data_IF_592536504290
#
_entry.id   IF_592536504290
#
_cell.length_a   1.000
_cell.length_b   1.000
_cell.length_c   1.000
_cell.angle_alpha   90.00
_cell.angle_beta   90.00
_cell.angle_gamma   90.00
#
_symmetry.space_group_name_H-M   'P 1'
#
loop_
_entity.id
_entity.type
_entity.pdbx_description
1 polymer ?
#
# COMPACT_ATOMS: atom_id res chain seq x y z
N UNK A 1 11.72 -21.27 -20.54
CA UNK A 1 11.80 -20.67 -19.53
C UNK A 1 10.96 -21.71 -18.21
N UNK A 2 11.37 -22.18 -17.07
CA UNK A 2 10.72 -22.16 -15.77
C UNK A 2 10.26 -21.12 -15.06
N UNK A 3 9.59 -21.42 -14.37
CA UNK A 3 8.95 -20.37 -13.19
C UNK A 3 9.31 -20.37 -12.11
N UNK A 4 10.15 -21.15 -11.87
CA UNK A 4 10.87 -21.17 -10.39
C UNK A 4 11.67 -19.79 -9.81
N UNK A 5 10.78 -18.85 -9.15
CA UNK A 5 11.80 -17.89 -8.67
C UNK A 5 10.15 -16.52 -8.98
N UNK A 6 9.23 -16.67 -9.74
CA UNK A 6 8.45 -15.96 -9.61
C UNK A 6 7.55 -15.64 -8.63
N UNK A 7 7.16 -14.50 -7.98
CA UNK A 7 6.60 -13.65 -7.09
C UNK A 7 5.60 -12.92 -7.04
N UNK A 8 4.81 -12.53 -6.62
CA UNK A 8 3.45 -11.47 -6.24
C UNK A 8 3.87 -10.93 -5.43
N UNK A 9 4.90 -9.67 -5.91
CA UNK A 9 5.62 -9.03 -5.44
C UNK A 9 4.60 -7.52 -4.82
N UNK A 10 3.95 -7.04 -5.31
CA UNK A 10 2.65 -6.27 -4.77
C UNK A 10 1.81 -6.08 -5.37
N UNK A 11 0.87 -5.67 -5.04
CA UNK A 11 -0.71 -5.03 -5.57
C UNK A 11 -0.65 -3.51 -5.63
N UNK A 12 -0.85 -2.82 -6.48
CA UNK A 12 -1.22 -0.79 -7.08
C UNK A 12 -2.69 -0.43 -6.43
N UNK A 13 -2.31 0.18 -6.09
CA UNK A 13 -3.94 1.08 -5.58
C UNK A 13 -3.25 2.37 -5.78
N UNK A 14 -4.44 2.80 -6.90
CA UNK A 14 -4.31 4.79 -6.39
C UNK A 14 -4.76 5.27 -5.10
N UNK A 15 -4.07 6.41 -4.97
CA UNK A 15 -4.32 6.92 -3.58
C UNK A 15 -4.60 8.60 -4.65
N UNK A 16 -6.12 9.29 -3.44
CA UNK A 16 -6.01 10.57 -3.96
C UNK A 16 -5.03 11.52 -2.93
N UNK A 17 -5.21 11.29 -1.54
CA UNK A 17 -4.71 11.97 -1.10
C UNK A 17 -3.28 10.94 0.19
N UNK A 18 -2.22 11.35 -0.31
CA UNK A 18 -1.32 10.08 -0.10
C UNK A 18 -0.79 10.10 1.86
N UNK A 19 -1.20 11.60 2.39
CA UNK A 19 -1.24 11.37 3.91
C UNK A 19 -2.04 11.30 4.42
N UNK A 20 -3.21 11.08 4.09
CA UNK A 20 -4.46 10.54 4.72
C UNK A 20 -3.90 8.83 4.18
N UNK A 21 -3.85 8.42 3.11
CA UNK A 21 -3.10 6.88 2.90
C UNK A 21 -2.53 6.29 3.82
N UNK A 22 -1.35 7.16 3.95
CA UNK A 22 -0.15 6.50 4.57
C UNK A 22 -0.34 6.41 6.30
N UNK A 23 -1.00 7.99 6.78
CA UNK A 23 -1.24 7.41 8.07
C UNK A 23 -2.70 6.26 8.44
N UNK A 24 -3.50 6.05 7.34
CA UNK A 24 -4.30 4.58 7.63
C UNK A 24 -3.27 3.74 7.84
N UNK A 25 -2.85 3.34 6.68
CA UNK A 25 -1.83 2.18 6.64
C UNK A 25 -0.73 1.98 7.84
N UNK A 26 -0.21 3.03 8.43
CA UNK A 26 1.24 3.04 9.11
C UNK A 26 0.84 3.05 10.47
N UNK A 27 -0.44 4.03 10.74
CA UNK A 27 -0.68 4.42 12.10
C UNK A 27 -2.17 3.91 12.96
N UNK A 28 -2.87 3.04 11.72
CA UNK A 28 -4.03 2.63 11.99
C UNK A 28 -3.82 1.10 11.99
N UNK A 29 -3.43 0.67 10.63
CA UNK A 29 -2.95 -1.12 10.55
C UNK A 29 -1.82 -1.27 10.51
N UNK A 30 -0.90 -0.36 10.65
CA UNK A 30 0.72 -1.22 11.10
C UNK A 30 1.42 -1.58 10.05
N UNK A 31 1.20 -1.02 8.92
CA UNK A 31 2.22 -1.18 7.41
C UNK A 31 3.54 -0.42 7.72
N UNK A 32 4.47 -0.20 7.50
CA UNK A 32 6.10 0.27 7.00
C UNK A 32 5.83 0.75 6.09
N UNK A 33 5.90 1.93 6.04
CA UNK A 33 6.98 2.40 4.54
C UNK A 33 8.15 1.93 4.27
N UNK A 34 8.33 1.19 3.09
CA UNK A 34 9.31 0.44 2.63
C UNK A 34 10.28 1.51 1.74
N UNK A 35 9.55 2.19 0.62
CA UNK A 35 10.28 2.67 0.06
C UNK A 35 9.51 4.26 -0.85
N UNK A 36 9.68 5.04 -1.17
CA UNK A 36 9.19 6.03 -1.83
C UNK A 36 10.01 6.28 -3.36
N UNK A 37 9.01 5.96 -4.24
CA UNK A 37 9.66 6.71 -5.64
C UNK A 37 9.15 8.08 -6.25
N UNK A 38 9.72 8.84 -6.71
CA UNK A 38 9.01 10.37 -6.72
C UNK A 38 9.69 10.31 -8.43
N UNK A 39 8.36 10.67 -9.25
CA UNK A 39 8.52 10.76 -10.45
C UNK A 39 8.17 12.11 -10.80
N UNK A 40 8.67 13.12 -10.82
CA UNK A 40 8.25 14.51 -10.75
C UNK A 40 7.91 14.93 -12.32
N UNK A 41 8.57 14.79 -13.26
CA UNK A 41 8.17 14.58 -14.81
C UNK A 41 6.94 13.82 -15.11
N UNK A 42 6.43 13.01 -14.85
CA UNK A 42 5.78 12.09 -15.14
C UNK A 42 4.54 12.88 -13.82
N UNK A 43 4.59 13.60 -13.01
CA UNK A 43 3.58 13.88 -11.81
C UNK A 43 3.00 12.83 -11.31
N UNK A 44 3.72 11.42 -10.61
CA UNK A 44 3.05 10.50 -9.69
C UNK A 44 4.44 10.69 -8.56
N UNK A 45 3.68 9.71 -7.48
CA UNK A 45 4.36 9.36 -6.59
C UNK A 45 4.14 7.94 -6.29
N UNK A 46 5.41 6.83 -6.10
CA UNK A 46 4.76 5.54 -5.20
C UNK A 46 5.15 5.27 -3.96
N UNK A 47 4.43 4.55 -2.96
CA UNK A 47 4.80 4.60 -2.07
C UNK A 47 4.34 3.12 -1.95
N UNK A 48 5.82 2.30 -1.29
CA UNK A 48 6.02 0.86 -0.94
C UNK A 48 5.46 0.68 0.41
N UNK A 49 4.51 -0.48 0.77
CA UNK A 49 3.81 -0.60 2.36
C UNK A 49 4.44 -2.16 2.47
N UNK A 50 5.12 -1.90 3.59
CA UNK A 50 4.87 -4.23 4.22
C UNK A 50 4.33 -4.23 5.61
N UNK A 51 3.30 -5.17 5.88
CA UNK A 51 3.26 -5.85 6.78
C UNK A 51 4.79 -6.43 7.90
N UNK A 52 4.89 -6.02 8.64
CA UNK A 52 6.02 -6.67 9.15
C UNK A 52 6.02 -8.15 9.14
N UNK A 53 5.21 -8.63 9.39
CA UNK A 53 5.20 -10.23 9.64
C UNK A 53 4.90 -11.30 8.61
N UNK A 54 4.72 -9.88 7.13
CA UNK A 54 4.51 -10.50 5.78
C UNK A 54 6.06 -10.44 5.01
N UNK A 55 7.13 -9.77 5.67
CA UNK A 55 8.42 -9.41 5.41
C UNK A 55 9.58 -10.22 5.25
N UNK A 56 9.81 -10.84 4.88
CA UNK A 56 11.17 -11.79 4.81
C UNK A 56 12.73 -10.94 4.60
N UNK A 57 13.37 -11.75 6.17
CA UNK A 57 14.94 -10.87 5.96
C UNK A 57 14.90 -9.20 6.73
N UNK A 58 15.69 -8.77 6.94
CA UNK A 58 16.07 -7.47 7.87
C UNK A 58 15.67 -6.07 6.24
N UNK A 59 15.13 -5.19 6.99
CA UNK A 59 14.82 -4.61 5.86
C UNK A 59 15.87 -3.61 5.87
N UNK A 60 16.99 -3.68 4.52
CA UNK A 60 17.99 -2.84 4.40
C UNK A 60 18.41 -1.06 4.96
N UNK A 61 19.31 -0.25 5.47
CA UNK A 61 19.09 1.19 5.69
C UNK A 61 19.52 1.78 4.55
N UNK A 62 21.20 1.17 3.21
CA UNK A 62 20.91 1.59 2.31
C UNK A 62 20.13 1.55 1.51
N UNK A 63 19.70 2.65 0.62
CA UNK A 63 18.44 2.92 -0.37
C UNK A 63 18.72 1.90 -1.36
N UNK A 64 19.67 1.60 -2.02
CA UNK A 64 19.93 0.84 -3.17
C UNK A 64 19.89 -0.82 -3.02
N UNK A 65 20.16 -1.34 -1.82
CA UNK A 65 20.11 -2.76 -0.80
C UNK A 65 18.11 -2.55 -0.98
N UNK A 66 17.91 -1.79 -0.29
CA UNK A 66 16.22 -1.93 0.09
C UNK A 66 15.73 -1.99 -1.37
N UNK A 67 16.17 -1.23 -2.33
CA UNK A 67 15.28 -1.49 -3.51
C UNK A 67 15.50 -2.75 -4.04
N UNK A 68 16.53 -3.69 -3.58
CA UNK A 68 16.97 -4.83 -4.05
C UNK A 68 16.21 -6.20 -3.66
N UNK A 69 16.12 -5.43 -1.83
CA UNK A 69 15.65 -6.25 -1.04
C UNK A 69 13.98 -6.13 -1.43
N UNK A 70 13.62 -5.40 -1.54
CA UNK A 70 11.94 -4.37 -2.30
C UNK A 70 11.81 -5.35 -2.86
N UNK A 71 12.16 -5.87 -3.70
CA UNK A 71 12.01 -6.42 -5.50
C UNK A 71 12.25 -8.48 -5.37
N UNK A 72 12.59 -8.24 -3.78
CA UNK A 72 12.19 -10.32 -3.39
C UNK A 72 11.24 -10.14 -2.71
N UNK A 73 10.56 -9.07 -2.15
CA UNK A 73 9.04 -9.27 -0.87
C UNK A 73 8.00 -9.60 -1.90
N UNK A 74 6.97 -10.11 -1.25
CA UNK A 74 5.93 -10.54 -1.60
C UNK A 74 5.02 -9.97 -0.42
N UNK A 75 3.50 -9.44 -1.58
CA UNK A 75 2.52 -8.90 -0.79
C UNK A 75 2.67 -8.01 -0.21
N UNK A 76 3.38 -6.86 -0.92
CA UNK A 76 3.73 -5.06 -0.68
C UNK A 76 2.15 -4.46 -1.12
N UNK A 77 2.14 -3.33 -1.22
CA UNK A 77 1.33 -2.56 -1.18
C UNK A 77 1.85 -1.73 -2.07
N UNK A 78 1.79 -0.62 -3.28
CA UNK A 78 1.93 0.16 -3.87
C UNK A 78 0.84 1.07 -3.48
N UNK A 79 1.04 2.49 -3.58
CA UNK A 79 0.38 3.17 -3.53
C UNK A 79 0.71 4.33 -4.35
N UNK A 80 -0.05 4.50 -5.53
CA UNK A 80 0.47 5.50 -6.50
C UNK A 80 -0.59 6.67 -5.90
N UNK A 81 0.28 7.71 -6.31
CA UNK A 81 -0.40 9.26 -6.19
C UNK A 81 -0.07 9.94 -7.39
N UNK A 82 -1.17 10.03 -7.85
CA UNK A 82 -1.30 10.87 -9.16
C UNK A 82 -1.20 12.91 -8.77
N UNK A 83 0.02 13.42 -8.70
CA UNK A 83 -0.17 14.68 -8.17
C UNK A 83 -1.31 15.63 -7.95
N UNK A 84 -1.55 16.55 -7.57
CA UNK A 84 -2.64 17.51 -7.51
C UNK A 84 -3.79 16.76 -7.67
N UNK A 85 -4.57 15.43 -7.28
CA UNK A 85 -5.43 14.69 -7.05
C UNK A 85 -6.29 14.77 -5.25
N UNK A 86 -5.23 15.51 -4.70
CA UNK A 86 -5.80 15.77 -3.38
C UNK A 86 -6.25 17.15 -3.09
N UNK A 87 -5.60 17.55 -3.89
CA UNK A 87 -6.35 19.29 -4.25
C UNK A 87 -7.07 19.81 -5.01
N UNK A 88 -7.55 18.72 -5.94
CA UNK A 88 -8.51 18.74 -6.78
C UNK A 88 -10.21 18.46 -6.37
N UNK A 89 -11.30 19.44 -5.90
CA UNK A 89 -12.08 19.54 -5.52
C UNK A 89 -13.37 18.85 -6.41
N UNK A 90 -12.96 18.91 -7.64
CA UNK A 90 -13.84 18.48 -8.71
C UNK A 90 -13.08 16.27 -8.67
N UNK A 91 -12.85 16.26 -8.11
CA UNK A 91 -11.88 14.90 -8.01
C UNK A 91 -12.73 13.99 -7.49
N UNK A 92 -13.58 13.50 -7.83
CA UNK A 92 -14.78 12.59 -6.27
C UNK A 92 -13.78 11.10 -5.87
N UNK A 93 -12.77 11.37 -6.65
CA UNK A 93 -11.94 9.91 -5.92
C UNK A 93 -12.08 8.78 -6.81
N UNK A 94 -10.60 7.99 -6.70
CA UNK A 94 -11.00 6.36 -7.16
C UNK A 94 -12.26 5.59 -7.24
N UNK A 95 -12.60 4.67 -8.13
CA UNK A 95 -13.29 3.94 -8.03
C UNK A 95 -13.13 2.65 -7.17
N UNK A 96 -13.25 1.54 -6.49
CA UNK A 96 -13.17 1.21 -5.66
C UNK A 96 -12.83 -0.66 -6.28
N UNK A 97 -13.90 -0.73 -7.84
CA UNK A 97 -14.30 -1.73 -7.87
C UNK A 97 -15.40 -2.61 -7.73
N UNK A 98 -16.32 -2.25 -6.55
CA UNK A 98 -17.17 -3.07 -5.33
C UNK A 98 -18.23 -2.29 -6.13
N UNK A 99 -18.80 -1.16 -6.76
CA UNK A 99 -19.92 -1.12 -7.44
C UNK A 99 -19.92 -1.15 -9.65
N UNK A 100 -20.76 -1.12 -10.39
CA UNK A 100 -20.40 -1.01 -11.36
C UNK A 100 -20.06 0.21 -12.34
N UNK A 101 -18.87 -0.57 -13.47
CA UNK A 101 -18.48 -1.31 -13.70
C UNK A 101 -17.37 -1.93 -13.17
N UNK A 102 -17.79 -3.49 -12.36
CA UNK A 102 -16.71 -4.40 -11.28
C UNK A 102 -15.90 -4.75 -11.73
N UNK A 103 -14.59 -4.71 -10.69
CA UNK A 103 -13.47 -5.49 -11.12
C UNK A 103 -12.75 -6.05 -9.93
N UNK A 104 -11.57 -5.38 -9.91
CA UNK A 104 -11.12 -5.51 -8.34
C UNK A 104 -11.68 -5.39 -7.23
N UNK A 105 -11.58 -6.45 -6.39
CA UNK A 105 -12.51 -6.22 -4.75
C UNK A 105 -12.17 -5.25 -3.79
N UNK A 106 -11.00 -6.45 -3.28
CA UNK A 106 -10.17 -6.04 -1.93
C UNK A 106 -9.18 -6.59 -1.96
N UNK A 107 -7.75 -5.98 -0.78
CA UNK A 107 -7.27 -6.70 -0.08
C UNK A 107 -7.07 -7.52 0.93
N UNK A 108 -6.58 -8.15 1.49
CA UNK A 108 -6.68 -8.78 2.93
C UNK A 108 -5.38 -8.42 3.68
N UNK A 109 -5.42 -8.58 4.85
CA UNK A 109 -4.98 -8.81 5.76
C UNK A 109 -5.01 -9.44 7.16
N UNK A 110 -4.67 -10.23 7.01
CA UNK A 110 -4.62 -11.38 8.48
C UNK A 110 -4.17 -11.12 9.69
N UNK A 111 -5.06 -11.22 10.62
CA UNK A 111 -4.66 -10.61 12.19
C UNK A 111 -5.06 -11.72 12.87
N UNK A 112 -4.12 -11.79 14.40
CA UNK A 112 -3.84 -12.95 15.37
C UNK A 112 -5.59 -13.29 16.09
N UNK A 113 -6.41 -12.20 16.06
CA UNK A 113 -7.87 -12.25 16.48
C UNK A 113 -8.51 -10.93 15.68
N UNK A 114 -9.75 -11.27 14.82
CA UNK A 114 -10.53 -10.30 14.05
C UNK A 114 -10.95 -9.45 15.27
N UNK A 115 -11.75 -9.93 16.09
CA UNK A 115 -12.79 -9.11 17.06
C UNK A 115 -11.84 -7.71 17.61
N UNK A 116 -10.69 -8.27 18.01
CA UNK A 116 -9.40 -7.23 18.87
C UNK A 116 -9.52 -6.37 18.21
N UNK A 117 -9.04 -6.56 16.79
CA UNK A 117 -8.29 -5.74 15.72
C UNK A 117 -9.41 -4.52 15.44
N UNK A 118 -11.20 -5.50 15.14
CA UNK A 118 -12.29 -4.54 15.12
C UNK A 118 -12.32 -3.77 15.85
N UNK A 119 -12.48 -4.34 17.37
CA UNK A 119 -12.73 -3.16 18.49
C UNK A 119 -11.65 -1.92 18.77
N UNK A 120 -10.38 -2.39 18.31
CA UNK A 120 -9.36 -0.84 17.95
C UNK A 120 -9.78 -0.27 16.84
N UNK A 121 -10.09 -1.16 15.74
CA UNK A 121 -10.44 -0.20 14.75
C UNK A 121 -11.64 1.34 14.77
N UNK A 122 -12.94 0.37 15.26
CA UNK A 122 -13.93 0.82 15.83
C UNK A 122 -13.52 2.18 16.77
N UNK A 123 -12.58 2.14 17.92
CA UNK A 123 -12.05 3.30 18.56
C UNK A 123 -11.21 4.26 18.44
N UNK A 124 -10.81 3.97 16.97
CA UNK A 124 -10.18 5.10 15.87
C UNK A 124 -10.97 5.58 14.68
N UNK A 125 -12.08 5.53 14.87
CA UNK A 125 -13.31 6.03 13.79
C UNK A 125 -13.06 5.26 12.15
N UNK A 126 -12.67 4.04 12.22
CA UNK A 126 -12.72 3.38 11.01
C UNK A 126 -14.11 3.19 10.61
N UNK A 127 -14.13 3.43 9.07
CA UNK A 127 -15.41 2.59 8.64
C UNK A 127 -15.45 1.06 8.10
#
# INVERSE_FOLDING_TARGET
MDTTGFKLNHSMLRVKDPQKSLDFYQNIMGATLVETFVFDHMGFTLYFLGFDAGLVGQMPSDRAERIEWLANQSGLLELTHNHGTESDDSFEGYHNGNSEPKGFGHICVSVPDVNVACDRFESLGVE
#
